data_IF_933872677866
#
_entry.id   IF_933872677866
#
_cell.length_a   1.000
_cell.length_b   1.000
_cell.length_c   1.000
_cell.angle_alpha   90.00
_cell.angle_beta   90.00
_cell.angle_gamma   90.00
#
_symmetry.space_group_name_H-M   'P 1'
#
loop_
_entity.id
_entity.type
_entity.pdbx_description
1 polymer ?
#
# COMPACT_ATOMS: atom_id res chain seq x y z
N UNK A 1 -12.33 17.25 -26.97
CA UNK A 1 -11.60 16.96 -26.30
C UNK A 1 -10.12 17.56 -26.94
N UNK A 2 -9.30 18.70 -26.09
CA UNK A 2 -8.41 19.02 -26.83
C UNK A 2 -7.03 18.25 -26.30
N UNK A 3 -5.85 17.51 -27.34
CA UNK A 3 -4.74 16.17 -26.32
C UNK A 3 -4.10 17.92 -25.89
N UNK A 4 -3.55 17.71 -24.30
CA UNK A 4 -2.47 17.87 -23.87
C UNK A 4 -3.12 19.50 -23.02
N UNK A 5 -4.59 19.55 -23.43
CA UNK A 5 -4.77 20.83 -22.46
C UNK A 5 -5.92 20.19 -21.62
N UNK A 6 -5.83 20.36 -20.36
CA UNK A 6 -6.51 20.51 -18.97
C UNK A 6 -7.65 21.46 -19.37
N UNK A 7 -9.17 20.57 -19.29
CA UNK A 7 -10.70 20.90 -19.55
C UNK A 7 -12.18 20.56 -18.82
N UNK A 8 -12.78 21.14 -18.03
CA UNK A 8 -13.86 20.71 -17.80
C UNK A 8 -14.00 19.59 -18.36
N UNK A 9 -14.51 19.57 -19.70
CA UNK A 9 -14.73 18.26 -20.41
C UNK A 9 -13.68 17.22 -20.69
N UNK A 10 -12.85 17.05 -20.42
CA UNK A 10 -11.34 16.18 -20.46
C UNK A 10 -11.97 15.33 -18.90
N UNK A 11 -12.11 16.15 -18.17
CA UNK A 11 -12.47 15.65 -16.10
C UNK A 11 -13.34 15.26 -16.23
N UNK A 12 -14.74 15.19 -16.77
CA UNK A 12 -15.55 14.91 -16.82
C UNK A 12 -15.51 13.54 -17.34
N UNK A 13 -15.20 13.73 -18.96
CA UNK A 13 -14.95 11.84 -19.47
C UNK A 13 -14.03 11.18 -18.67
N UNK A 14 -13.26 11.83 -18.08
CA UNK A 14 -12.04 10.97 -17.49
C UNK A 14 -13.31 10.50 -15.94
N UNK A 15 -13.77 11.19 -15.50
CA UNK A 15 -14.87 10.43 -13.95
C UNK A 15 -15.86 9.82 -14.58
N UNK A 16 -16.24 9.86 -15.52
CA UNK A 16 -17.39 8.77 -16.09
C UNK A 16 -16.74 7.66 -16.98
N UNK A 17 -15.55 7.60 -17.52
CA UNK A 17 -15.00 6.25 -18.05
C UNK A 17 -14.61 5.77 -16.33
N UNK A 18 -14.20 6.35 -15.01
CA UNK A 18 -13.80 5.39 -14.18
C UNK A 18 -15.05 4.97 -13.67
N UNK A 19 -16.16 5.43 -13.50
CA UNK A 19 -17.32 4.94 -13.50
C UNK A 19 -17.98 4.07 -13.94
N UNK A 20 -18.00 3.98 -15.17
CA UNK A 20 -18.42 2.94 -15.74
C UNK A 20 -17.06 1.54 -15.58
N UNK A 21 -15.89 1.91 -15.38
CA UNK A 21 -15.27 0.50 -15.07
C UNK A 21 -15.26 -0.24 -13.68
N UNK A 22 -15.58 1.37 -12.74
CA UNK A 22 -15.97 0.26 -11.29
C UNK A 22 -17.59 -0.22 -11.72
N UNK A 23 -18.31 0.28 -12.84
CA UNK A 23 -19.89 -0.96 -12.29
C UNK A 23 -19.52 -2.13 -13.18
N UNK A 24 -18.27 -1.96 -13.95
CA UNK A 24 -17.94 -3.27 -15.19
C UNK A 24 -17.07 -3.87 -14.07
N UNK A 25 -16.15 -3.82 -13.19
CA UNK A 25 -15.77 -4.27 -12.00
C UNK A 25 -16.65 -5.27 -10.80
N UNK A 26 -17.60 -4.37 -10.43
CA UNK A 26 -18.45 -4.57 -9.97
C UNK A 26 -19.92 -5.66 -10.33
N UNK A 27 -19.90 -5.53 -11.56
CA UNK A 27 -21.00 -6.84 -12.44
C UNK A 27 -19.63 -7.86 -13.02
N UNK A 28 -18.55 -8.22 -12.34
CA UNK A 28 -17.85 -9.12 -12.79
C UNK A 28 -17.15 -9.27 -14.28
N UNK A 29 -17.61 -8.29 -14.73
CA UNK A 29 -17.16 -7.95 -16.33
C UNK A 29 -15.44 -7.73 -16.85
N UNK A 30 -14.90 -7.45 -15.63
CA UNK A 30 -13.91 -7.03 -15.38
C UNK A 30 -12.67 -7.64 -14.05
N UNK A 31 -11.54 -8.16 -13.93
CA UNK A 31 -10.90 -8.89 -13.25
C UNK A 31 -9.63 -7.77 -12.46
N UNK A 32 -9.56 -6.54 -13.12
CA UNK A 32 -8.42 -5.66 -13.11
C UNK A 32 -8.93 -4.22 -14.19
N UNK A 33 -8.56 -3.26 -12.99
CA UNK A 33 -8.38 -2.05 -13.63
C UNK A 33 -7.14 -1.37 -13.80
N UNK A 34 -6.37 -0.83 -15.19
CA UNK A 34 -5.09 -0.35 -15.34
C UNK A 34 -5.61 1.30 -15.68
N UNK A 35 -5.44 2.54 -14.97
CA UNK A 35 -5.87 3.48 -15.14
C UNK A 35 -4.89 4.32 -15.96
N UNK A 36 -5.14 5.31 -16.67
CA UNK A 36 -3.81 6.33 -16.78
C UNK A 36 -3.96 7.46 -16.22
N UNK A 37 -3.35 8.19 -16.15
CA UNK A 37 -3.17 9.81 -15.04
C UNK A 37 -4.45 10.52 -15.42
N UNK A 38 -4.94 11.29 -13.97
CA UNK A 38 -5.66 11.85 -14.35
C UNK A 38 -4.95 13.41 -13.44
N UNK A 39 -5.91 14.33 -14.20
CA UNK A 39 -5.87 15.43 -13.96
C UNK A 39 -6.07 15.99 -12.66
N UNK A 40 -6.07 16.48 -11.64
CA UNK A 40 -6.62 16.62 -10.38
C UNK A 40 -7.66 18.01 -10.10
N UNK A 41 -7.32 18.96 -10.95
CA UNK A 41 -7.91 19.72 -10.93
C UNK A 41 -9.28 19.81 -11.55
N UNK A 42 -9.22 19.24 -13.30
CA UNK A 42 -9.56 19.33 -14.18
C UNK A 42 -11.23 18.37 -13.80
N UNK A 43 -10.85 17.14 -13.09
CA UNK A 43 -11.41 15.93 -13.04
C UNK A 43 -12.98 16.46 -11.79
N UNK A 44 -12.25 17.34 -10.70
CA UNK A 44 -13.64 17.77 -9.34
C UNK A 44 -14.51 18.04 -10.11
N UNK A 45 -15.59 18.00 -9.86
CA UNK A 45 -17.40 18.14 -9.94
C UNK A 45 -17.97 17.61 -9.13
N UNK A 46 -19.43 17.60 -8.92
CA UNK A 46 -20.31 17.56 -7.91
C UNK A 46 -20.21 15.61 -8.02
N UNK A 47 -19.94 15.05 -8.67
CA UNK A 47 -20.12 13.38 -9.10
C UNK A 47 -18.86 12.89 -8.61
N UNK A 48 -17.66 13.59 -8.79
CA UNK A 48 -16.00 13.58 -8.29
C UNK A 48 -15.21 14.37 -7.33
N UNK A 49 -15.56 13.99 -5.89
CA UNK A 49 -14.93 14.43 -4.88
C UNK A 49 -13.78 14.01 -4.07
N UNK A 50 -13.08 13.27 -5.19
CA UNK A 50 -12.13 12.37 -4.04
C UNK A 50 -10.49 13.07 -4.59
N UNK A 51 -9.96 13.33 -3.65
CA UNK A 51 -8.18 13.07 -4.24
C UNK A 51 -7.45 12.27 -5.33
N UNK A 52 -8.01 11.68 -5.82
CA UNK A 52 -7.31 10.73 -6.39
C UNK A 52 -7.97 9.05 -6.90
N UNK A 53 -7.42 8.00 -7.14
CA UNK A 53 -7.88 7.07 -7.38
C UNK A 53 -8.48 5.93 -6.57
N UNK A 54 -7.41 5.95 -5.96
CA UNK A 54 -7.39 5.81 -4.55
C UNK A 54 -8.50 5.45 -3.87
N UNK A 55 -8.47 6.56 -3.40
CA UNK A 55 -10.00 6.94 -2.55
C UNK A 55 -11.50 6.93 -2.87
N UNK A 56 -11.36 7.21 -4.55
CA UNK A 56 -12.78 6.96 -5.45
C UNK A 56 -12.67 5.21 -5.66
N UNK A 57 -11.56 4.47 -5.80
CA UNK A 57 -12.24 3.48 -6.04
C UNK A 57 -12.33 2.48 -4.58
N UNK A 58 -11.72 2.95 -3.40
CA UNK A 58 -11.99 2.09 -2.28
C UNK A 58 -13.51 2.94 -1.36
N UNK A 59 -13.99 4.03 -1.77
CA UNK A 59 -15.57 4.05 -1.46
C UNK A 59 -16.23 3.77 -2.56
N UNK A 60 -15.96 3.66 -3.86
CA UNK A 60 -17.10 2.77 -4.77
C UNK A 60 -16.84 1.19 -4.70
N UNK A 61 -15.71 1.05 -4.03
CA UNK A 61 -16.13 -0.92 -4.55
C UNK A 61 -16.02 -1.56 -2.96
N UNK A 62 -15.67 -0.58 -2.13
CA UNK A 62 -16.02 -0.84 -0.27
C UNK A 62 -14.28 -1.54 -0.05
N UNK A 63 -13.80 -1.32 0.95
CA UNK A 63 -12.87 -1.85 1.75
C UNK A 63 -11.47 -0.38 1.79
N UNK A 64 -10.34 -1.39 2.39
CA UNK A 64 -9.04 -0.68 2.54
C UNK A 64 -8.20 -0.39 1.83
N UNK A 65 -7.44 0.15 1.29
CA UNK A 65 -6.57 0.12 0.01
C UNK A 65 -5.47 -0.06 0.52
N UNK A 66 -4.94 -1.48 0.20
CA UNK A 66 -3.46 -1.57 0.46
C UNK A 66 -2.77 -0.91 -1.10
N UNK A 67 -1.63 0.16 -0.69
CA UNK A 67 -0.83 0.44 -1.78
C UNK A 67 0.06 -0.36 -2.05
N UNK A 68 0.68 -1.20 -3.31
CA UNK A 68 1.75 -1.68 -3.53
C UNK A 68 2.42 -1.05 -4.70
N UNK A 69 3.93 -1.45 -4.74
CA UNK A 69 5.12 -1.02 -5.54
C UNK A 69 5.38 -2.37 -6.07
N UNK A 70 5.11 -2.80 -7.42
CA UNK A 70 5.99 -3.58 -7.21
C UNK A 70 6.92 -3.64 -8.89
N UNK A 71 7.56 -4.30 -8.76
CA UNK A 71 8.54 -4.88 -10.25
C UNK A 71 8.51 -6.48 -10.19
N UNK A 72 9.59 -6.74 -11.39
CA UNK A 72 10.40 -8.18 -11.65
C UNK A 72 10.54 -8.65 -10.33
N UNK A 73 11.31 -7.72 -9.75
CA UNK A 73 12.22 -8.21 -8.21
C UNK A 73 11.35 -8.08 -7.07
N UNK A 74 10.77 -7.21 -6.99
CA UNK A 74 10.59 -6.66 -5.64
C UNK A 74 8.90 -6.55 -5.46
N UNK A 75 8.19 -6.74 -4.43
CA UNK A 75 7.14 -6.35 -4.21
C UNK A 75 6.88 -5.63 -2.80
N UNK A 76 6.44 -4.57 -2.75
CA UNK A 76 6.57 -3.73 -1.29
C UNK A 76 5.36 -3.35 -1.00
N UNK A 77 4.49 -3.30 -0.03
CA UNK A 77 3.20 -2.70 0.77
C UNK A 77 3.69 -2.09 1.76
N UNK A 78 2.96 -0.78 1.90
CA UNK A 78 3.22 0.18 2.29
C UNK A 78 2.16 0.59 3.59
N UNK A 79 2.52 0.49 5.29
CA UNK A 79 1.70 0.97 6.01
C UNK A 79 1.28 2.31 6.00
N UNK A 80 1.85 3.29 5.76
CA UNK A 80 1.47 4.52 5.74
C UNK A 80 1.19 5.12 4.39
N UNK A 81 0.53 5.90 3.92
CA UNK A 81 0.30 6.48 2.91
C UNK A 81 -0.05 8.04 2.42
N UNK A 82 0.95 8.79 1.64
CA UNK A 82 0.52 10.29 1.29
C UNK A 82 0.00 10.96 2.87
N UNK A 83 0.80 10.82 3.82
CA UNK A 83 0.85 11.47 5.15
C UNK A 83 2.48 12.04 5.28
N UNK A 84 2.07 13.32 6.10
CA UNK A 84 3.66 14.01 6.50
C UNK A 84 4.97 12.96 7.12
N UNK A 85 5.71 13.07 6.75
CA UNK A 85 7.05 12.18 7.54
C UNK A 85 6.47 12.52 8.93
N UNK A 86 6.78 13.81 9.38
CA UNK A 86 6.00 14.15 10.99
C UNK A 86 5.23 13.41 11.61
N UNK A 87 4.31 12.72 10.75
CA UNK A 87 3.38 12.28 11.41
C UNK A 87 3.36 10.21 11.40
N UNK A 88 3.77 10.33 10.63
CA UNK A 88 4.39 8.87 10.80
C UNK A 88 4.28 8.00 11.92
N UNK A 89 5.12 8.07 12.92
CA UNK A 89 5.66 7.44 14.06
C UNK A 89 4.04 7.67 15.13
N UNK A 90 3.31 9.00 15.12
CA UNK A 90 2.25 8.92 15.65
C UNK A 90 0.68 8.31 14.63
N UNK A 91 0.90 8.07 13.70
CA UNK A 91 -0.51 7.58 12.68
C UNK A 91 0.20 6.10 12.92
N UNK A 92 1.62 5.23 13.13
CA UNK A 92 1.69 4.29 13.27
C UNK A 92 1.36 3.23 14.70
N UNK A 93 0.19 1.90 14.17
CA UNK A 93 -0.03 1.50 15.20
C UNK A 93 -0.13 -0.02 15.08
N UNK A 94 0.57 -0.53 15.89
CA UNK A 94 0.07 -2.10 16.16
C UNK A 94 -0.95 -2.99 15.02
N UNK A 95 -2.09 -2.43 15.41
CA UNK A 95 -3.44 -2.86 14.51
C UNK A 95 -3.13 -2.27 12.65
N UNK A 96 -2.78 -1.05 13.09
CA UNK A 96 -2.75 -0.74 11.61
C UNK A 96 -1.46 -1.79 10.36
N UNK A 97 -0.22 -1.83 11.46
CA UNK A 97 0.83 -3.27 10.56
C UNK A 97 -0.23 -4.47 10.83
N UNK A 98 -0.84 -4.77 11.65
CA UNK A 98 -1.24 -6.29 11.09
C UNK A 98 -2.03 -6.78 10.30
N UNK A 99 -2.82 -5.04 10.34
CA UNK A 99 -4.05 -5.27 9.15
C UNK A 99 -3.46 -5.35 7.80
N UNK A 100 -2.08 -4.43 7.33
CA UNK A 100 -1.68 -4.06 6.43
C UNK A 100 -1.08 -6.15 5.89
N UNK A 101 -0.67 -6.46 7.01
CA UNK A 101 0.42 -7.76 6.71
C UNK A 101 -0.94 -9.17 6.15
N UNK A 102 -1.90 -8.65 6.89
CA UNK A 102 -3.30 -9.82 6.86
C UNK A 102 -3.55 -9.08 4.66
N UNK A 103 -3.76 -7.96 4.54
CA UNK A 103 -4.31 -7.84 3.35
C UNK A 103 -2.54 -7.68 2.46
N UNK A 104 -1.93 -8.39 2.71
CA UNK A 104 -1.01 -8.00 1.73
C UNK A 104 -0.30 -9.72 1.68
N UNK A 105 -0.67 -10.50 2.54
CA UNK A 105 -0.85 -11.96 2.67
C UNK A 105 -1.61 -12.42 1.90
N UNK A 106 -3.43 -11.91 2.14
CA UNK A 106 -4.40 -12.17 1.03
C UNK A 106 -3.54 -11.65 -0.42
N UNK A 107 -3.69 -10.79 -1.17
CA UNK A 107 -3.05 -10.03 -2.28
C UNK A 107 -2.04 -11.10 -2.84
N UNK A 108 -0.67 -11.61 -1.99
CA UNK A 108 0.03 -12.39 -2.34
C UNK A 108 -0.49 -13.73 -2.86
N UNK A 109 -1.25 -14.38 -2.15
CA UNK A 109 -1.87 -15.16 -2.53
C UNK A 109 -3.12 -16.01 -3.65
N UNK A 110 -4.00 -14.09 -3.10
CA UNK A 110 -4.72 -13.90 -4.94
C UNK A 110 -4.38 -13.52 -6.04
N UNK A 111 -3.57 -12.81 -5.61
CA UNK A 111 -3.05 -11.77 -7.49
C UNK A 111 -1.84 -12.46 -7.56
N UNK A 112 -0.99 -13.27 -6.80
CA UNK A 112 0.24 -13.37 -7.19
C UNK A 112 0.61 -15.05 -7.15
N UNK A 113 -0.85 -15.81 -7.08
CA UNK A 113 -0.75 -16.80 -6.82
C UNK A 113 0.24 -18.06 -5.56
N UNK A 114 1.02 -16.83 -4.87
CA UNK A 114 1.72 -17.51 -3.39
C UNK A 114 1.15 -18.30 -2.42
N UNK A 115 1.23 -19.71 -2.81
CA UNK A 115 1.02 -20.26 -1.54
C UNK A 115 0.48 -19.78 -0.17
N UNK A 116 2.42 -19.73 0.42
CA UNK A 116 3.03 -19.41 1.95
C UNK A 116 3.69 -18.32 1.64
N UNK A 117 2.98 -17.21 1.64
CA UNK A 117 3.96 -15.87 1.11
C UNK A 117 5.09 -15.49 2.27
N UNK A 118 6.17 -15.17 2.26
CA UNK A 118 7.25 -15.12 3.38
C UNK A 118 7.28 -13.15 2.90
N UNK A 119 6.76 -12.39 4.12
CA UNK A 119 6.85 -11.06 4.26
C UNK A 119 8.06 -10.71 5.03
N UNK A 120 8.72 -9.78 4.87
CA UNK A 120 9.93 -9.24 5.60
C UNK A 120 8.92 -7.66 5.95
N UNK A 121 9.78 -7.38 7.16
CA UNK A 121 8.64 -6.27 8.08
C UNK A 121 9.91 -5.31 8.24
N UNK A 122 9.87 -3.89 7.59
CA UNK A 122 11.24 -2.95 7.57
C UNK A 122 10.94 -2.24 9.03
N UNK A 123 11.93 -1.86 9.35
CA UNK A 123 12.40 -0.59 10.83
C UNK A 123 11.59 0.66 10.44
N UNK A 124 10.66 1.21 10.95
CA UNK A 124 10.84 2.82 10.69
C UNK A 124 11.95 3.69 10.99
N UNK A 125 13.20 3.45 11.97
CA UNK A 125 13.93 4.35 12.85
C UNK A 125 15.15 3.52 11.68
N UNK A 126 16.44 4.42 11.54
CA UNK A 126 17.61 4.17 11.41
C UNK A 126 18.61 2.87 12.23
N UNK A 127 18.49 1.96 11.63
CA UNK A 127 19.21 0.74 12.20
C UNK A 127 18.68 -0.26 12.76
N UNK A 128 17.26 -0.11 13.31
CA UNK A 128 16.02 -0.51 14.06
C UNK A 128 16.31 0.00 14.88
N UNK A 129 15.97 1.42 15.04
CA UNK A 129 15.89 2.01 16.39
C UNK A 129 17.23 1.57 17.36
N UNK A 130 18.19 1.05 16.94
CA UNK A 130 20.04 0.88 17.78
C UNK A 130 19.29 0.71 19.08
N UNK A 131 18.39 -0.67 19.36
CA UNK A 131 17.92 -0.95 21.13
C UNK A 131 17.41 0.04 21.60
N UNK A 132 16.35 1.26 21.16
CA UNK A 132 15.68 2.74 21.62
C UNK A 132 16.49 4.04 21.59
N UNK A 133 17.94 3.53 21.00
CA UNK A 133 18.54 5.20 21.18
C UNK A 133 18.21 6.09 19.81
N UNK A 134 17.62 5.47 18.71
CA UNK A 134 16.79 6.18 17.83
C UNK A 134 15.91 6.14 18.05
N UNK A 135 15.31 5.47 18.36
CA UNK A 135 13.35 5.32 18.62
C UNK A 135 13.16 4.11 19.17
N UNK A 136 11.81 4.14 19.26
CA UNK A 136 11.08 3.14 20.26
C UNK A 136 10.44 2.35 19.83
N UNK A 137 9.50 2.52 18.01
CA UNK A 137 8.89 2.43 17.85
C UNK A 137 9.10 0.52 17.29
N UNK A 138 10.43 0.22 17.07
CA UNK A 138 10.66 -1.28 16.62
C UNK A 138 9.86 -2.18 17.59
N UNK A 139 10.34 -1.91 18.92
CA UNK A 139 10.62 -2.55 20.37
C UNK A 139 8.85 -2.52 21.06
N UNK A 140 8.18 -1.55 20.52
CA UNK A 140 6.86 -1.05 21.16
C UNK A 140 5.35 -1.39 20.22
N UNK A 141 5.97 -1.08 18.89
CA UNK A 141 4.73 -1.50 17.93
C UNK A 141 5.16 -2.60 16.72
N UNK A 142 6.29 -2.07 16.31
CA UNK A 142 6.55 -3.23 14.85
C UNK A 142 7.03 -4.32 15.48
N UNK A 143 8.00 -4.77 16.51
CA UNK A 143 7.95 -5.76 16.74
C UNK A 143 6.67 -6.74 17.10
N UNK A 144 5.77 -6.06 17.88
CA UNK A 144 4.92 -6.89 18.80
C UNK A 144 3.92 -7.13 17.57
N UNK A 145 3.44 -6.17 16.57
CA UNK A 145 3.20 -6.46 15.47
C UNK A 145 3.24 -7.83 14.35
N UNK A 146 4.46 -7.84 14.19
CA UNK A 146 5.48 -8.94 13.66
C UNK A 146 4.68 -10.18 14.23
N UNK A 147 4.91 -10.23 16.21
CA UNK A 147 4.82 -11.71 16.63
C UNK A 147 3.36 -12.09 16.89
N UNK A 148 2.53 -11.06 16.75
CA UNK A 148 1.16 -11.36 16.36
C UNK A 148 0.83 -11.85 15.37
N UNK A 149 1.04 -10.97 14.21
CA UNK A 149 0.85 -11.75 13.08
C UNK A 149 1.06 -13.52 12.31
N UNK A 150 2.86 -13.30 13.28
CA UNK A 150 3.26 -14.34 13.15
C UNK A 150 1.96 -16.24 13.80
N UNK A 151 1.77 -15.36 15.43
CA UNK A 151 0.64 -15.90 16.01
C UNK A 151 -0.54 -15.99 14.74
N UNK A 152 -0.70 -15.69 14.06
CA UNK A 152 -1.89 -15.77 13.17
C UNK A 152 -1.52 -16.66 11.79
N UNK A 153 -0.57 -17.08 11.68
CA UNK A 153 -0.19 -17.98 10.88
C UNK A 153 0.81 -17.06 9.56
N UNK A 154 0.77 -15.55 9.91
CA UNK A 154 1.24 -15.20 8.67
C UNK A 154 2.85 -15.52 8.71
N UNK A 155 3.45 -15.58 7.89
CA UNK A 155 5.16 -15.68 7.61
C UNK A 155 5.77 -14.28 7.69
N UNK A 156 5.67 -13.50 8.81
CA UNK A 156 5.93 -12.29 8.92
C UNK A 156 7.03 -12.26 9.77
N UNK A 157 8.64 -11.14 9.08
CA UNK A 157 9.66 -11.15 9.59
C UNK A 157 10.42 -10.21 10.07
N UNK A 158 11.25 -10.06 10.80
CA UNK A 158 11.90 -8.57 11.61
C UNK A 158 11.34 -7.61 12.69
N UNK A 159 11.72 -6.56 12.98
CA UNK A 159 11.90 -5.72 12.09
C UNK A 159 13.62 -5.53 11.32
N UNK A 160 13.56 -5.01 10.21
CA UNK A 160 15.09 -4.94 9.55
C UNK A 160 15.38 -3.88 9.05
N UNK A 161 16.59 -3.27 9.82
CA UNK A 161 17.09 -2.31 9.04
C UNK A 161 16.96 -1.91 7.71
N UNK A 162 16.57 -1.16 7.30
CA UNK A 162 16.28 -0.77 5.70
C UNK A 162 17.40 -0.70 4.76
N UNK A 163 18.62 -0.49 5.18
CA UNK A 163 20.14 0.01 4.67
C UNK A 163 20.31 -1.45 4.57
N UNK A 164 20.55 -2.22 5.59
CA UNK A 164 21.43 -3.17 5.79
C UNK A 164 20.45 -4.39 4.90
N UNK A 165 19.59 -4.29 5.11
CA UNK A 165 18.11 -5.26 4.47
C UNK A 165 18.84 -5.21 2.79
N UNK A 166 18.27 -4.15 2.24
CA UNK A 166 18.70 -3.77 0.59
C UNK A 166 20.01 -4.11 0.18
N UNK A 167 21.16 -3.77 1.30
CA UNK A 167 22.61 -3.52 0.68
C UNK A 167 22.81 -5.32 0.60
N UNK A 168 22.65 -5.74 1.61
CA UNK A 168 22.57 -7.67 1.23
C UNK A 168 22.36 -8.18 0.23
N UNK A 169 21.14 -7.36 -0.20
CA UNK A 169 19.86 -8.14 -1.13
C UNK A 169 19.10 -9.54 -0.39
N UNK A 170 18.92 -9.49 1.03
CA UNK A 170 18.04 -10.57 1.67
C UNK A 170 16.73 -10.14 1.33
N UNK A 171 16.79 -8.85 0.46
CA UNK A 171 14.82 -9.12 0.21
C UNK A 171 14.43 -9.96 -0.76
N UNK A 172 15.72 -10.54 -1.71
CA UNK A 172 15.32 -11.77 -2.34
C UNK A 172 14.60 -13.29 -1.75
N UNK A 173 15.22 -13.17 -0.25
CA UNK A 173 14.74 -14.53 0.66
C UNK A 173 13.03 -14.19 1.06
N UNK A 174 12.45 -13.30 0.54
CA UNK A 174 11.50 -12.47 0.79
C UNK A 174 10.23 -12.78 -0.53
N UNK A 175 9.21 -12.92 -0.57
CA UNK A 175 8.15 -12.66 -1.37
C UNK A 175 7.60 -11.31 -1.48
N UNK A 176 7.72 -10.23 -0.66
CA UNK A 176 7.33 -8.81 -0.27
C UNK A 176 8.05 -8.73 1.27
N UNK A 177 7.71 -7.02 1.10
CA UNK A 177 8.54 -5.94 1.58
C UNK A 177 6.95 -5.23 2.27
N UNK A 178 6.86 -4.56 3.58
CA UNK A 178 6.12 -4.64 4.52
C UNK A 178 7.60 -2.94 4.93
N UNK A 179 6.81 -2.21 4.02
CA UNK A 179 7.56 -0.75 4.49
C UNK A 179 6.71 0.09 5.62
N UNK A 180 7.42 0.98 6.33
CA UNK A 180 6.38 1.43 7.16
C UNK A 180 6.07 3.46 6.67
N UNK A 181 6.33 3.24 5.30
CA UNK A 181 6.44 4.49 4.27
C UNK A 181 7.08 4.71 3.30
N UNK A 182 6.76 5.32 2.43
CA UNK A 182 7.55 5.05 1.17
C UNK A 182 8.36 6.29 0.65
#
# INVERSE_FOLDING_TARGET
IEPGTASPEAGRAAAEALHAAVRDLRDEQLDALVTAPIDKESIQSDDFRYTGHTEFLAAELGGEPLMMMCSDLLRMGLVTIHIPVTEISHDLTRQKIVTRLEQLRSSLKADFGIVEPRIAVLALNPHAGDGGLLGSEEEHIIRPAVNEAYEKGILAFGPFAADGFFASGHYRDYDAVLAMYH
#
